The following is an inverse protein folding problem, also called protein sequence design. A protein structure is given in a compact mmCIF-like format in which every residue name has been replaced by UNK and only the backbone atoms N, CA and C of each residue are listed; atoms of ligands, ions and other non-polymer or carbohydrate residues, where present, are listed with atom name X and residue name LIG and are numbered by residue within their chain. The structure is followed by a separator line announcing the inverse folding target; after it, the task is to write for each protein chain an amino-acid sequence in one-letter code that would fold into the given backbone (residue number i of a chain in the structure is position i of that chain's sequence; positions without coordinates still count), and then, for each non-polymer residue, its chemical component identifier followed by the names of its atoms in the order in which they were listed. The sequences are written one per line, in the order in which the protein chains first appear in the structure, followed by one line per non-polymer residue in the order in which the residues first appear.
data_IF_267932225814
#
_entry.id   IF_267932225814
#
_cell.length_a   1.000
_cell.length_b   1.000
_cell.length_c   1.000
_cell.angle_alpha   90.00
_cell.angle_beta   90.00
_cell.angle_gamma   90.00
#
_symmetry.space_group_name_H-M   'P 1'
#
loop_
_entity.id
_entity.type
_entity.pdbx_description
1 polymer ?
#
# COMPACT_ATOMS: atom_id res chain seq x y z
N UNK A 1 15.44 24.20 1.16
CA UNK A 1 14.40 23.49 0.17
C UNK A 1 14.61 23.41 -1.05
N UNK A 2 15.25 22.85 -1.97
CA UNK A 2 15.15 22.52 -3.44
C UNK A 2 14.27 22.52 -4.26
N UNK A 3 13.78 23.17 -5.18
CA UNK A 3 12.03 22.69 -6.05
C UNK A 3 13.03 22.24 -7.09
N UNK A 4 12.37 21.18 -8.06
CA UNK A 4 11.86 20.77 -9.29
C UNK A 4 10.68 20.68 -9.84
N UNK A 5 10.22 21.45 -10.57
CA UNK A 5 9.30 21.79 -11.12
C UNK A 5 9.13 21.10 -12.88
N UNK A 6 7.95 20.54 -13.54
CA UNK A 6 7.89 20.46 -14.64
C UNK A 6 8.87 20.05 -15.63
N UNK A 7 9.76 19.04 -14.87
CA UNK A 7 10.95 18.41 -15.25
C UNK A 7 10.22 17.31 -15.74
N UNK A 8 11.25 16.93 -16.87
CA UNK A 8 11.33 15.37 -17.70
C UNK A 8 12.72 15.00 -17.27
N UNK A 9 12.39 13.84 -16.08
CA UNK A 9 13.89 13.16 -15.21
C UNK A 9 13.88 12.24 -15.91
N UNK A 10 14.90 11.81 -16.34
CA UNK A 10 15.27 10.47 -17.86
C UNK A 10 16.71 10.38 -16.69
N UNK A 11 17.10 8.82 -16.85
CA UNK A 11 18.14 8.20 -17.01
C UNK A 11 18.08 7.64 -14.84
N UNK A 12 19.12 6.18 -14.99
CA UNK A 12 18.74 5.72 -13.42
C UNK A 12 19.44 7.33 -12.82
N UNK A 13 18.90 6.84 -11.52
CA UNK A 13 19.22 7.75 -10.13
C UNK A 13 18.58 9.28 -10.48
N UNK A 14 18.03 10.12 -11.09
CA UNK A 14 17.58 11.41 -11.25
C UNK A 14 17.85 12.37 -10.36
N UNK A 15 17.06 11.57 -9.03
CA UNK A 15 17.21 12.50 -7.97
C UNK A 15 17.74 11.64 -6.66
N UNK A 16 18.70 10.81 -7.24
CA UNK A 16 19.31 9.97 -5.77
C UNK A 16 20.06 10.37 -4.48
N UNK A 17 19.67 10.57 -3.68
CA UNK A 17 20.17 10.74 -2.16
C UNK A 17 19.73 12.11 -1.90
N UNK A 18 18.41 12.55 -2.74
CA UNK A 18 18.00 13.93 -2.98
C UNK A 18 17.56 13.99 -1.55
N UNK A 19 17.68 15.81 -0.89
CA UNK A 19 16.71 16.00 0.26
C UNK A 19 16.94 17.13 0.70
N UNK A 20 15.49 17.23 1.53
CA UNK A 20 14.61 18.38 1.59
C UNK A 20 14.32 19.57 0.30
N UNK A 21 13.73 18.46 -0.45
CA UNK A 21 13.20 18.60 -1.87
C UNK A 21 12.36 17.77 -2.53
N UNK A 22 11.56 19.42 -3.06
CA UNK A 22 10.13 19.62 -3.77
C UNK A 22 9.77 19.06 -4.89
N UNK A 23 9.47 17.89 -5.53
CA UNK A 23 9.41 17.55 -6.68
C UNK A 23 8.17 17.96 -7.44
N UNK A 24 7.86 18.53 -8.34
CA UNK A 24 5.74 18.80 -8.38
C UNK A 24 5.93 18.73 -10.27
N UNK A 25 4.85 18.85 -10.77
CA UNK A 25 4.38 18.65 -11.98
C UNK A 25 5.09 18.29 -13.39
N UNK A 26 5.89 16.56 -12.84
CA UNK A 26 7.42 16.47 -13.02
C UNK A 26 7.12 14.76 -13.11
N UNK A 27 8.13 14.62 -14.65
CA UNK A 27 7.80 13.31 -15.10
C UNK A 27 9.29 12.15 -15.04
N UNK A 28 9.37 11.47 -14.27
CA UNK A 28 9.89 10.52 -14.12
C UNK A 28 10.21 9.37 -15.17
N UNK A 29 10.70 9.41 -16.04
CA UNK A 29 10.32 8.52 -17.51
C UNK A 29 11.02 7.58 -17.23
N UNK A 30 11.70 7.46 -18.00
CA UNK A 30 12.99 6.49 -18.17
C UNK A 30 14.06 6.24 -16.89
N UNK A 31 14.62 4.93 -16.88
CA UNK A 31 15.61 5.18 -15.42
C UNK A 31 15.08 4.37 -14.08
N UNK A 32 16.23 3.78 -13.44
CA UNK A 32 15.56 2.81 -12.51
C UNK A 32 16.07 3.65 -11.41
N UNK A 33 15.12 3.14 -10.28
CA UNK A 33 15.33 4.18 -8.67
C UNK A 33 15.83 5.50 -8.65
N UNK A 34 14.66 5.95 -9.00
CA UNK A 34 15.20 7.69 -9.06
C UNK A 34 15.51 8.51 -7.81
N UNK A 35 14.86 8.17 -6.95
CA UNK A 35 14.87 8.99 -5.49
C UNK A 35 15.17 7.99 -4.62
N UNK A 36 16.01 7.01 -4.96
CA UNK A 36 17.00 6.32 -4.11
C UNK A 36 17.55 6.75 -2.95
N UNK A 37 17.64 6.11 -1.46
CA UNK A 37 18.17 6.85 -0.60
C UNK A 37 17.93 8.38 -0.43
N UNK A 38 16.58 8.74 -0.36
CA UNK A 38 16.17 10.24 -0.31
C UNK A 38 15.97 10.59 1.12
N UNK A 39 16.05 11.91 1.33
CA UNK A 39 14.60 12.39 2.51
C UNK A 39 14.10 13.51 2.50
N UNK A 40 13.22 13.39 3.03
CA UNK A 40 12.30 14.67 3.74
C UNK A 40 11.61 15.51 1.91
N UNK A 41 11.47 14.36 1.42
CA UNK A 41 10.69 14.34 -0.43
C UNK A 41 9.09 14.78 -0.34
N UNK A 42 8.68 16.23 -0.98
CA UNK A 42 7.81 16.39 -1.53
C UNK A 42 7.46 16.11 -2.98
N UNK A 43 6.54 15.29 -3.37
CA UNK A 43 6.09 15.12 -4.30
C UNK A 43 4.54 15.43 -4.72
N UNK A 44 4.18 16.43 -5.81
CA UNK A 44 3.19 17.01 -6.02
C UNK A 44 2.49 16.97 -7.49
N UNK A 45 2.00 16.10 -7.69
CA UNK A 45 1.31 16.04 -9.40
C UNK A 45 2.41 15.33 -10.42
N UNK A 46 3.09 14.33 -9.69
CA UNK A 46 4.30 13.77 -10.36
C UNK A 46 3.92 12.37 -10.79
N UNK A 47 4.14 12.27 -12.27
CA UNK A 47 4.14 11.03 -12.65
C UNK A 47 5.39 10.07 -12.65
N UNK A 48 5.38 8.84 -12.11
CA UNK A 48 6.38 7.50 -12.18
C UNK A 48 5.69 6.62 -13.16
N UNK A 49 6.95 6.38 -14.67
CA UNK A 49 7.00 5.72 -15.09
C UNK A 49 7.98 4.26 -15.45
N UNK A 50 8.71 4.28 -14.36
CA UNK A 50 9.74 3.30 -14.81
C UNK A 50 9.71 2.89 -12.80
N UNK A 51 10.56 1.81 -12.68
CA UNK A 51 10.59 0.70 -11.38
C UNK A 51 11.44 1.26 -10.70
N UNK A 52 11.36 0.94 -9.35
CA UNK A 52 11.81 1.56 -7.99
C UNK A 52 11.70 2.92 -7.64
N UNK A 53 10.65 3.68 -7.61
CA UNK A 53 10.34 5.15 -7.32
C UNK A 53 11.13 5.62 -6.27
N UNK A 54 10.33 4.90 -4.99
CA UNK A 54 11.22 5.11 -3.50
C UNK A 54 11.76 3.78 -3.00
N UNK A 55 13.37 3.88 -3.22
CA UNK A 55 13.60 2.66 -2.47
C UNK A 55 14.91 3.21 -1.38
N UNK A 56 14.76 2.84 0.04
CA UNK A 56 15.03 3.70 1.00
C UNK A 56 15.31 4.98 1.62
N UNK A 57 13.54 5.31 1.22
CA UNK A 57 13.57 6.96 1.66
C UNK A 57 13.31 7.03 2.74
N UNK A 58 13.01 8.11 3.39
CA UNK A 58 12.81 8.35 4.67
C UNK A 58 11.71 10.11 4.36
N UNK A 59 10.58 9.85 5.47
CA UNK A 59 9.77 11.15 5.44
C UNK A 59 9.52 11.51 4.08
N UNK A 60 8.87 11.06 3.06
CA UNK A 60 8.20 11.25 1.70
C UNK A 60 6.72 11.84 2.45
N UNK A 61 6.26 13.30 1.27
CA UNK A 61 4.99 13.34 1.46
C UNK A 61 4.72 13.22 -0.12
N UNK A 62 3.77 12.69 -0.40
CA UNK A 62 2.97 12.89 -2.46
C UNK A 62 1.10 13.11 -2.24
N UNK A 63 1.22 13.54 -3.04
CA UNK A 63 -0.19 14.12 -3.18
C UNK A 63 0.03 14.21 -5.06
N UNK A 64 -1.20 13.82 -5.77
CA UNK A 64 -1.95 14.20 -6.79
C UNK A 64 -0.49 13.07 -7.75
N UNK A 65 0.02 11.95 -6.92
CA UNK A 65 1.34 11.46 -7.90
C UNK A 65 0.34 9.85 -9.00
N UNK A 66 0.91 9.60 -10.05
CA UNK A 66 0.34 8.24 -10.44
C UNK A 66 2.14 7.34 -10.70
N UNK A 67 1.82 5.84 -10.23
CA UNK A 67 2.96 5.38 -10.60
C UNK A 67 2.02 4.32 -11.83
N UNK A 68 2.59 4.46 -12.43
CA UNK A 68 2.09 3.65 -13.70
C UNK A 68 2.76 1.93 -13.24
N UNK A 69 1.47 0.81 -14.06
CA UNK A 69 1.94 -0.55 -14.03
C UNK A 69 3.19 -0.86 -13.89
N UNK A 70 4.58 -0.19 -15.32
CA UNK A 70 5.89 -0.39 -15.40
C UNK A 70 6.70 0.31 -14.05
N UNK A 71 6.01 1.12 -13.21
CA UNK A 71 6.83 1.32 -11.98
C UNK A 71 7.04 0.73 -11.02
N UNK A 72 6.88 -0.95 -11.52
CA UNK A 72 6.73 -2.01 -10.50
C UNK A 72 7.61 -2.01 -9.51
N UNK A 73 7.44 -3.01 -7.91
CA UNK A 73 8.47 -2.81 -6.95
C UNK A 73 8.68 -1.59 -6.14
N UNK A 74 7.64 -0.50 -6.25
CA UNK A 74 7.83 0.89 -6.57
C UNK A 74 8.18 1.32 -5.14
N UNK A 75 8.07 1.02 -3.92
CA UNK A 75 8.12 1.92 -2.50
C UNK A 75 8.68 0.94 -1.81
N UNK A 76 10.04 0.28 -1.40
CA UNK A 76 10.71 -0.22 -0.86
C UNK A 76 11.77 0.13 0.25
N UNK A 77 11.80 -0.78 1.37
CA UNK A 77 12.72 0.09 2.36
C UNK A 77 12.64 1.49 2.87
N UNK A 78 11.03 2.25 2.74
CA UNK A 78 10.76 3.60 2.61
C UNK A 78 9.77 3.23 3.99
N UNK A 79 10.22 4.50 4.92
CA UNK A 79 9.94 5.20 6.37
C UNK A 79 9.58 5.91 6.00
N UNK A 80 7.86 6.14 7.02
CA UNK A 80 7.37 7.63 6.84
C UNK A 80 6.87 8.35 5.94
N UNK A 81 5.96 7.47 5.22
CA UNK A 81 5.39 7.89 3.85
C UNK A 81 3.92 8.31 3.64
N UNK A 82 3.27 9.40 3.37
CA UNK A 82 1.50 9.70 3.08
C UNK A 82 1.58 10.09 2.00
N UNK A 83 0.59 9.13 1.05
CA UNK A 83 0.27 9.23 -0.08
C UNK A 83 -0.97 9.53 0.09
N UNK A 84 -1.28 10.94 -0.68
CA UNK A 84 -2.82 11.50 -1.14
C UNK A 84 -3.37 11.32 -2.58
N UNK A 85 -4.62 11.19 -2.88
CA UNK A 85 -5.33 11.53 -3.64
C UNK A 85 -4.59 11.16 -5.30
N UNK A 86 -4.16 9.98 -4.90
CA UNK A 86 -3.18 9.25 -5.74
C UNK A 86 -3.79 7.51 -6.12
N UNK A 87 -3.27 7.73 -7.75
CA UNK A 87 -3.21 5.88 -8.67
C UNK A 87 -1.54 5.62 -8.48
N UNK A 88 -1.87 4.53 -7.88
CA UNK A 88 -0.62 3.58 -7.59
C UNK A 88 -1.09 1.99 -9.03
N UNK A 89 -1.04 2.26 -9.78
CA UNK A 89 -0.79 0.85 -10.78
C UNK A 89 -0.01 0.13 -10.93
N UNK A 90 1.35 0.27 -10.18
CA UNK A 90 2.29 -0.50 -10.14
C UNK A 90 1.89 -1.62 -9.04
N UNK A 91 1.78 -2.95 -9.54
CA UNK A 91 2.31 -4.16 -8.82
C UNK A 91 3.76 -4.08 -7.61
N UNK A 92 3.22 -4.60 -6.66
CA UNK A 92 4.44 -5.19 -5.52
C UNK A 92 5.03 -3.74 -4.65
N UNK A 93 3.96 -2.97 -4.67
CA UNK A 93 3.80 -1.68 -4.08
C UNK A 93 4.26 -1.86 -2.33
N UNK A 94 5.06 -1.13 -1.60
CA UNK A 94 5.31 -1.67 -0.49
C UNK A 94 5.85 -3.10 -0.11
N UNK A 95 6.96 -2.72 -0.07
CA UNK A 95 7.78 -4.03 0.96
C UNK A 95 8.81 -3.63 2.09
N UNK A 96 8.78 -4.20 2.97
CA UNK A 96 9.30 -4.24 4.42
C UNK A 96 9.22 -2.81 4.89
N UNK A 97 8.64 -1.54 4.41
CA UNK A 97 7.86 -0.20 4.63
C UNK A 97 7.43 0.10 5.53
N UNK A 98 8.05 0.86 6.92
CA UNK A 98 6.73 1.47 7.83
C UNK A 98 6.11 2.75 7.97
N UNK A 99 5.10 2.84 8.88
CA UNK A 99 4.55 4.15 9.00
C UNK A 99 4.39 4.89 8.05
N UNK A 100 3.61 3.90 7.16
CA UNK A 100 2.81 4.53 6.23
C UNK A 100 1.38 4.24 5.70
N UNK A 101 0.78 5.96 5.35
CA UNK A 101 -0.26 6.53 5.42
C UNK A 101 -0.82 6.05 4.05
N UNK A 102 -1.70 6.15 3.32
CA UNK A 102 -2.26 6.58 2.29
C UNK A 102 -4.26 6.89 2.73
N UNK A 103 -4.89 8.00 1.64
CA UNK A 103 -5.72 8.24 1.66
C UNK A 103 -6.60 8.52 0.32
N UNK A 104 -7.36 8.36 0.01
CA UNK A 104 -7.97 8.47 -1.27
C UNK A 104 -7.07 8.15 -2.55
N UNK A 105 -6.79 6.94 -2.15
CA UNK A 105 -6.07 5.96 -2.89
C UNK A 105 -6.08 4.94 -3.96
N UNK A 106 -6.13 5.09 -5.23
CA UNK A 106 -6.66 3.77 -5.87
C UNK A 106 -5.22 3.08 -6.42
N UNK A 107 -5.39 1.70 -6.00
CA UNK A 107 -4.42 0.23 -6.66
C UNK A 107 -4.90 -0.69 -7.16
N UNK A 108 -5.41 -0.43 -8.38
CA UNK A 108 -6.13 -1.44 -9.70
C UNK A 108 -5.13 -2.32 -9.66
N UNK A 109 -4.00 -2.46 -9.29
CA UNK A 109 -2.93 -3.68 -9.63
C UNK A 109 -2.05 -3.95 -8.03
N UNK A 110 -2.39 -4.22 -7.08
CA UNK A 110 -1.79 -4.08 -5.69
C UNK A 110 -0.86 -5.82 -5.57
N UNK A 111 -0.92 -6.07 -6.79
CA UNK A 111 -0.38 -7.83 -6.51
C UNK A 111 1.20 -7.77 -5.32
N UNK A 112 0.80 -8.62 -4.53
CA UNK A 112 1.79 -8.72 -3.41
C UNK A 112 2.33 -7.16 -3.00
N UNK A 113 1.43 -6.26 -3.14
CA UNK A 113 1.74 -4.99 -2.10
C UNK A 113 1.81 -5.33 -0.77
N UNK A 114 1.76 -4.30 0.06
CA UNK A 114 2.41 -4.24 1.98
C UNK A 114 2.73 -5.50 2.01
N UNK A 115 3.83 -6.54 2.03
CA UNK A 115 4.61 -7.46 2.30
C UNK A 115 5.75 -7.16 3.17
N UNK A 116 5.56 -7.63 4.61
CA UNK A 116 6.17 -7.26 5.80
C UNK A 116 6.53 -5.82 5.93
N UNK A 117 5.44 -4.96 5.94
CA UNK A 117 5.15 -4.04 6.21
C UNK A 117 4.84 -3.67 7.82
N UNK A 118 5.12 -2.12 8.04
CA UNK A 118 4.43 -2.00 9.66
C UNK A 118 4.16 -0.37 10.18
N UNK A 119 2.95 -0.26 10.75
CA UNK A 119 2.38 0.87 10.83
C UNK A 119 1.57 1.50 9.93
N UNK A 120 0.64 0.59 9.23
CA UNK A 120 0.16 0.82 8.42
C UNK A 120 -1.64 1.46 8.14
N UNK A 121 -1.67 2.03 7.97
CA UNK A 121 -3.12 3.23 7.60
C UNK A 121 -3.78 3.57 6.54
N UNK A 122 -5.02 2.79 6.00
CA UNK A 122 -5.39 3.19 4.81
C UNK A 122 -6.71 4.08 5.11
N UNK A 123 -7.06 5.58 4.60
CA UNK A 123 -8.49 5.44 4.22
C UNK A 123 -9.06 5.78 3.23
N UNK A 124 -10.28 5.21 3.13
CA UNK A 124 -10.68 5.52 1.66
C UNK A 124 -10.11 5.14 0.54
N UNK A 125 -9.55 3.92 0.55
CA UNK A 125 -8.89 3.31 -0.65
C UNK A 125 -9.59 2.00 -1.36
N UNK A 126 -9.12 1.88 -2.59
CA UNK A 126 -9.54 0.62 -3.07
C UNK A 126 -8.45 -0.23 -3.84
N UNK A 127 -8.68 -1.18 -3.37
CA UNK A 127 -7.75 -2.31 -3.71
C UNK A 127 -7.87 -3.42 -4.61
N UNK A 128 -7.09 -3.94 -5.47
CA UNK A 128 -7.19 -4.63 -6.90
C UNK A 128 -5.99 -5.80 -6.64
N UNK A 129 -5.76 -6.91 -6.42
CA UNK A 129 -4.27 -7.85 -6.51
C UNK A 129 -4.76 -8.94 -5.39
N UNK A 130 -3.60 -9.66 -5.11
CA UNK A 130 -3.74 -11.11 -4.56
C UNK A 130 -2.79 -10.92 -3.77
N UNK A 131 -2.59 -11.39 -2.58
CA UNK A 131 -1.81 -11.47 -1.19
C UNK A 131 -1.26 -9.90 -0.65
N UNK A 132 -2.22 -9.36 0.00
CA UNK A 132 -2.14 -7.87 -0.28
C UNK A 132 -1.80 -7.79 1.28
N UNK A 133 -1.34 -7.08 2.10
CA UNK A 133 -0.55 -7.23 3.53
C UNK A 133 0.02 -8.20 4.06
N UNK A 134 0.81 -9.73 3.24
CA UNK A 134 1.75 -10.34 3.72
C UNK A 134 2.49 -9.87 4.54
N UNK A 135 2.28 -11.18 5.75
CA UNK A 135 3.46 -10.82 7.11
C UNK A 135 3.35 -8.85 7.81
N UNK A 136 2.52 -8.47 7.44
CA UNK A 136 2.24 -7.06 7.81
C UNK A 136 2.07 -6.98 9.38
N UNK A 137 2.15 -5.89 9.79
CA UNK A 137 1.85 -5.52 11.78
C UNK A 137 1.39 -4.56 11.76
N UNK A 138 0.43 -4.16 12.68
CA UNK A 138 -0.48 -2.92 12.92
C UNK A 138 -1.16 -2.33 11.63
N UNK A 139 -1.97 -2.79 11.23
CA UNK A 139 -2.43 -2.17 10.05
C UNK A 139 -4.29 -1.94 10.36
N UNK A 140 -4.56 -0.72 10.13
CA UNK A 140 -5.89 -0.26 9.85
C UNK A 140 -6.04 0.23 8.83
N UNK A 141 -7.55 -0.05 8.67
CA UNK A 141 -8.81 0.20 7.64
C UNK A 141 -9.56 0.59 7.45
N UNK A 142 -10.13 1.47 6.94
CA UNK A 142 -11.36 2.76 7.03
C UNK A 142 -11.81 2.73 5.94
N UNK A 143 -12.95 2.38 5.48
CA UNK A 143 -13.64 2.74 4.20
C UNK A 143 -12.65 2.21 3.04
N UNK A 144 -12.04 0.74 2.83
CA UNK A 144 -11.07 0.21 1.94
C UNK A 144 -12.30 -0.88 1.40
N UNK A 145 -11.82 -0.96 0.09
CA UNK A 145 -12.50 -2.22 -0.36
C UNK A 145 -11.49 -2.95 -1.42
N UNK A 146 -10.84 -4.29 -0.66
CA UNK A 146 -10.24 -5.39 -1.21
C UNK A 146 -11.10 -6.21 -2.10
N UNK A 147 -10.39 -6.19 -3.38
CA UNK A 147 -10.36 -7.60 -4.22
C UNK A 147 -9.29 -8.09 -4.88
N UNK A 148 -9.47 -9.41 -4.25
CA UNK A 148 -8.16 -10.04 -4.60
C UNK A 148 -8.29 -11.59 -3.73
N UNK A 149 -7.24 -12.65 -3.80
CA UNK A 149 -7.72 -13.59 -2.65
C UNK A 149 -6.53 -13.66 -2.07
N UNK A 150 -6.00 -14.30 -0.43
CA UNK A 150 -5.29 -14.05 0.54
C UNK A 150 -4.72 -12.88 0.53
N UNK A 151 -5.74 -11.79 1.36
CA UNK A 151 -6.04 -10.16 1.74
C UNK A 151 -4.67 -10.30 3.02
N UNK A 152 -5.06 -11.04 3.66
CA UNK A 152 -3.70 -11.13 4.67
C UNK A 152 -3.32 -12.45 5.06
N UNK A 153 -2.03 -12.78 5.08
CA UNK A 153 -1.56 -13.96 5.26
C UNK A 153 0.06 -13.47 6.62
N UNK A 154 -0.28 -14.39 7.76
CA UNK A 154 0.47 -13.84 8.27
C UNK A 154 0.77 -12.77 9.04
N UNK A 155 -0.52 -12.09 8.95
CA UNK A 155 -0.49 -10.51 9.33
C UNK A 155 -0.78 -10.41 11.00
N UNK A 156 -0.42 -9.48 12.05
CA UNK A 156 -0.55 -9.54 13.11
C UNK A 156 -1.11 -7.80 13.62
N UNK A 157 -2.14 -7.86 14.25
CA UNK A 157 -2.71 -6.62 14.28
C UNK A 157 -3.30 -5.83 13.58
N UNK A 158 -4.37 -6.82 12.78
CA UNK A 158 -5.18 -6.24 11.86
C UNK A 158 -6.36 -5.21 12.59
N UNK A 159 -6.74 -4.38 12.51
CA UNK A 159 -7.90 -3.59 12.30
C UNK A 159 -8.79 -3.02 11.23
N UNK A 160 -10.12 -3.41 10.66
CA UNK A 160 -10.43 -2.85 9.52
C UNK A 160 -12.13 -2.28 10.24
N UNK A 161 -12.26 -1.66 9.48
CA UNK A 161 -13.45 -0.65 9.72
C UNK A 161 -14.20 -0.20 8.52
N UNK A 162 -15.70 0.17 8.32
CA UNK A 162 -16.44 0.46 7.24
C UNK A 162 -16.28 -0.30 5.77
N UNK A 163 -15.78 -1.37 5.75
CA UNK A 163 -14.75 -1.98 4.61
C UNK A 163 -15.42 -3.10 3.90
N UNK A 164 -15.03 -3.29 2.56
CA UNK A 164 -15.38 -4.45 1.93
C UNK A 164 -14.54 -5.44 1.56
N UNK A 165 -14.63 -6.62 2.06
CA UNK A 165 -13.48 -7.70 1.81
C UNK A 165 -13.74 -8.52 0.74
N UNK A 166 -13.77 -8.69 -0.45
CA UNK A 166 -13.94 -9.80 -1.75
C UNK A 166 -12.92 -10.55 -2.07
N UNK A 167 -12.98 -11.75 -0.86
CA UNK A 167 -11.61 -12.55 -1.19
C UNK A 167 -12.21 -14.00 -0.74
N UNK A 168 -11.09 -14.85 -1.53
CA UNK A 168 -11.32 -16.41 -1.29
C UNK A 168 -10.78 -16.55 0.55
N UNK A 169 -9.85 -16.05 0.74
CA UNK A 169 -9.14 -16.12 1.93
C UNK A 169 -8.62 -15.09 2.28
N UNK A 170 -9.98 -14.08 3.65
CA UNK A 170 -9.40 -13.05 4.27
C UNK A 170 -8.54 -13.09 4.69
N UNK A 171 -7.99 -13.61 6.25
CA UNK A 171 -7.80 -13.83 6.80
C UNK A 171 -6.43 -14.82 6.78
N UNK A 172 -5.47 -15.06 6.60
CA UNK A 172 -5.18 -16.68 7.05
C UNK A 172 -3.41 -16.56 7.94
N UNK A 173 -3.62 -17.21 8.79
CA UNK A 173 -2.18 -17.36 9.62
C UNK A 173 -2.15 -16.70 10.15
N UNK A 174 -3.16 -15.15 10.61
CA UNK A 174 -3.22 -14.07 11.52
C UNK A 174 -2.84 -13.98 12.91
N UNK A 175 -3.05 -13.33 13.39
CA UNK A 175 -2.86 -13.06 14.88
C UNK A 175 -3.58 -11.33 15.11
N UNK A 176 -4.53 -11.53 15.87
CA UNK A 176 -4.80 -10.55 16.60
C UNK A 176 -5.90 -9.82 15.23
N UNK A 177 -6.88 -10.22 14.82
CA UNK A 177 -7.88 -9.29 13.67
C UNK A 177 -8.97 -8.72 14.41
N UNK A 178 -9.76 -7.41 14.17
CA UNK A 178 -10.51 -6.93 14.83
C UNK A 178 -11.18 -6.25 13.23
N UNK A 179 -12.77 -6.73 13.54
CA UNK A 179 -13.39 -6.38 12.13
C UNK A 179 -15.09 -5.67 12.87
N UNK A 180 -14.98 -4.80 12.30
CA UNK A 180 -16.05 -3.35 12.71
C UNK A 180 -16.57 -3.41 11.40
N UNK A 181 -17.66 -3.00 11.50
CA UNK A 181 -18.87 -2.51 10.14
C UNK A 181 -18.96 -2.56 9.13
N UNK A 182 -18.33 -4.25 8.87
CA UNK A 182 -17.69 -4.46 7.14
C UNK A 182 -18.46 -5.75 6.63
N UNK A 183 -18.10 -5.63 5.56
CA UNK A 183 -18.75 -7.04 4.64
C UNK A 183 -17.36 -7.64 4.33
N UNK A 184 -17.71 -8.69 4.48
CA UNK A 184 -16.74 -9.85 3.88
C UNK A 184 -17.36 -11.23 2.98
N UNK A 185 -17.13 -10.75 1.82
CA UNK A 185 -17.29 -12.12 1.17
C UNK A 185 -16.28 -12.91 0.40
N UNK A 186 -16.58 -14.22 0.22
CA UNK A 186 -15.81 -15.43 -0.02
C UNK A 186 -15.59 -16.49 0.23
N UNK A 187 -14.47 -17.27 0.19
CA UNK A 187 -14.62 -18.82 0.40
C UNK A 187 -14.39 -19.30 2.16
N UNK A 188 -13.31 -18.88 2.22
CA UNK A 188 -12.53 -18.78 3.95
C UNK A 188 -12.70 -17.25 4.46
N UNK A 189 -13.05 -17.45 5.94
CA UNK A 189 -13.19 -16.04 6.15
C UNK A 189 -11.73 -16.31 6.92
N UNK A 190 -11.49 -17.14 7.96
CA UNK A 190 -10.08 -17.15 8.77
C UNK A 190 -9.62 -18.47 8.48
N UNK A 191 -8.49 -18.80 8.63
CA UNK A 191 -7.67 -20.28 8.78
C UNK A 191 -5.90 -20.09 9.46
N UNK A 192 -6.06 -20.85 10.26
CA UNK A 192 -4.78 -20.79 10.96
C UNK A 192 -4.56 -19.01 11.97
N UNK A 193 -5.86 -18.66 12.22
CA UNK A 193 -5.82 -17.53 12.36
C UNK A 193 -6.10 -17.51 14.63
N UNK A 194 -5.22 -17.02 15.11
CA UNK A 194 -5.11 -16.95 16.73
C UNK A 194 -6.35 -16.29 17.43
N UNK A 195 -7.08 -15.21 16.99
CA UNK A 195 -7.88 -14.51 17.61
C UNK A 195 -8.20 -13.51 17.06
N UNK A 196 -9.63 -13.98 16.94
CA UNK A 196 -10.20 -12.79 15.32
C UNK A 196 -11.86 -12.10 16.63
N UNK A 197 -11.92 -10.97 16.61
CA UNK A 197 -12.95 -10.33 16.92
C UNK A 197 -13.99 -9.61 16.12
N UNK A 198 -15.12 -9.74 15.88
CA UNK A 198 -16.53 -9.44 14.62
C UNK A 198 -17.33 -8.84 15.64
N UNK A 199 -17.32 -7.18 15.05
CA UNK A 199 -18.66 -6.60 15.46
C UNK A 199 -19.22 -5.69 14.76
N UNK A 200 -20.85 -6.30 14.33
CA UNK A 200 -21.74 -5.71 13.11
C UNK A 200 -21.27 -6.09 11.77
N UNK A 201 -20.76 -7.43 11.43
CA UNK A 201 -20.08 -7.75 10.37
C UNK A 201 -20.81 -8.22 9.25
N UNK A 202 -21.36 -8.34 8.16
CA UNK A 202 -21.40 -8.61 7.21
C UNK A 202 -21.00 -9.73 6.17
N UNK A 203 -21.22 -10.96 6.56
CA UNK A 203 -20.31 -12.38 6.58
C UNK A 203 -21.60 -12.82 5.01
N UNK A 204 -20.86 -13.16 3.99
CA UNK A 204 -21.51 -13.83 2.79
C UNK A 204 -19.99 -15.05 2.61
N UNK A 205 -19.86 -16.22 3.39
CA UNK A 205 -18.30 -17.00 3.23
C UNK A 205 -19.16 -18.49 3.18
N UNK A 206 -18.72 -19.20 2.45
CA UNK A 206 -18.80 -20.30 2.20
C UNK A 206 -18.48 -21.75 3.42
N UNK A 207 -17.36 -21.07 4.18
CA UNK A 207 -16.82 -21.64 5.38
C UNK A 207 -16.11 -20.76 6.69
N UNK A 208 -16.75 -20.84 7.48
CA UNK A 208 -16.47 -20.27 8.48
C UNK A 208 -15.70 -20.35 9.46
N UNK A 209 -14.97 -21.08 9.99
CA UNK A 209 -13.76 -21.25 10.64
C UNK A 209 -13.01 -22.57 10.65
N UNK A 210 -11.52 -22.31 10.30
CA UNK A 210 -10.28 -23.66 10.43
C UNK A 210 -9.66 -23.36 11.22
N UNK A 211 -9.93 -23.50 12.91
CA UNK A 211 -8.40 -22.83 13.34
C UNK A 211 -7.65 -23.81 13.08
#
# INVERSE_FOLDING_TARGET
MKIINQELLTGERACFKAEHTKITQSVFADGESPLKESRNIILENDIFRWKYPLWYSKHVTAENVQLLDTARSGIWYTHDIKIKNSVIQAPKTFRRSSAIALENVQMPNALESLWSCEEVRLTNVNVTGDYFGMNSKNVKLENVTITGNYCFDGAENVEVSNSTLLSKDAFWNCKHVVVRDSTIVGEYLVWNTKTLLLSIVRLKVIKGFVI
#
